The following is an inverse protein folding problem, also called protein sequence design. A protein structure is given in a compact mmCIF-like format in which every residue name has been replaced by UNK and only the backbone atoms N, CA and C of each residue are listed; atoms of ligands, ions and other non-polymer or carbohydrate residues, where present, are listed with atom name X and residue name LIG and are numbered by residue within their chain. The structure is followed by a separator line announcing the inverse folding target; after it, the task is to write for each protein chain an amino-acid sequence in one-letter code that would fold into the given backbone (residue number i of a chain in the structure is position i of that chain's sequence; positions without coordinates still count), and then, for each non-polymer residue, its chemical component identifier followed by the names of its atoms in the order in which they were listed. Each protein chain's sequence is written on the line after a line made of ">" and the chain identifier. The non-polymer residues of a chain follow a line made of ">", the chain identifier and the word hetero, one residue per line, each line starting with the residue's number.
data_IF_138038107836
#
_entry.id   IF_138038107836
#
_cell.length_a   1.000
_cell.length_b   1.000
_cell.length_c   1.000
_cell.angle_alpha   90.00
_cell.angle_beta   90.00
_cell.angle_gamma   90.00
#
_symmetry.space_group_name_H-M   'P 1'
#
loop_
_entity.id
_entity.type
_entity.pdbx_description
1 polymer ?
#
# COMPACT_ATOMS: atom_id res chain seq x y z
N UNK A 1 3.70 -9.26 -8.10
CA UNK A 1 4.86 -8.90 -6.82
C UNK A 1 6.40 -7.90 -7.45
N UNK A 2 7.04 -7.01 -6.84
CA UNK A 2 7.91 -5.94 -6.87
C UNK A 2 8.30 -5.86 -5.72
N UNK A 3 9.93 -5.65 -5.88
CA UNK A 3 10.67 -5.05 -4.67
C UNK A 3 10.25 -3.71 -3.63
N UNK A 4 9.59 -3.23 -4.07
CA UNK A 4 9.33 -1.77 -3.84
C UNK A 4 8.16 -2.14 -2.66
N UNK A 5 7.30 -3.53 -2.70
CA UNK A 5 6.32 -3.93 -2.12
C UNK A 5 7.05 -3.87 -0.58
N UNK A 6 8.24 -5.00 -0.62
CA UNK A 6 9.16 -5.16 0.46
C UNK A 6 9.82 -3.78 1.21
N UNK A 7 10.22 -2.65 0.24
CA UNK A 7 10.78 -1.62 0.30
C UNK A 7 9.71 -0.81 1.06
N UNK A 8 8.26 -1.02 0.98
CA UNK A 8 7.12 -0.01 1.81
C UNK A 8 6.97 0.05 2.94
N UNK A 9 6.79 -1.82 2.91
CA UNK A 9 7.04 -2.34 4.40
C UNK A 9 8.35 -2.57 5.51
N UNK A 10 9.60 -2.52 5.25
CA UNK A 10 10.78 -2.04 6.04
C UNK A 10 10.44 -0.53 6.06
N UNK A 11 10.19 0.40 5.04
CA UNK A 11 9.84 1.79 5.65
C UNK A 11 9.15 2.39 6.53
N UNK A 12 7.83 1.42 6.92
CA UNK A 12 7.12 1.78 7.80
C UNK A 12 7.19 1.42 8.55
N UNK A 13 7.70 -0.05 8.90
CA UNK A 13 8.62 -0.55 10.12
C UNK A 13 9.65 0.82 10.65
N UNK A 14 10.57 1.14 9.76
CA UNK A 14 11.56 1.80 9.96
C UNK A 14 10.79 3.28 10.96
N UNK A 15 10.09 3.94 10.90
CA UNK A 15 9.60 5.00 11.20
C UNK A 15 8.14 4.63 11.94
N UNK A 16 8.39 3.42 12.61
CA UNK A 16 7.66 2.95 14.07
C UNK A 16 5.77 2.94 13.20
N UNK A 17 5.25 2.84 11.94
CA UNK A 17 4.38 2.93 11.20
C UNK A 17 3.79 1.52 11.21
N UNK A 18 2.41 1.39 11.37
CA UNK A 18 1.60 -0.10 10.99
C UNK A 18 1.73 -0.22 9.60
N UNK A 19 2.08 -1.37 9.30
CA UNK A 19 1.51 -1.86 7.53
C UNK A 19 0.22 -2.86 7.70
N UNK A 20 -0.57 -2.16 6.55
CA UNK A 20 -1.63 -3.46 6.51
C UNK A 20 -1.39 -3.69 5.20
N UNK A 21 -1.50 -4.94 4.82
CA UNK A 21 -1.41 -5.67 3.55
C UNK A 21 -2.75 -6.19 2.97
N UNK A 22 -2.90 -5.93 1.37
CA UNK A 22 -3.66 -5.93 1.29
C UNK A 22 -3.58 -6.72 -0.31
N UNK A 23 -4.22 -7.71 -0.52
CA UNK A 23 -3.70 -8.68 -1.88
C UNK A 23 -4.79 -7.46 -2.92
N UNK A 24 -3.93 -8.11 -3.90
CA UNK A 24 -3.63 -7.11 -5.29
C UNK A 24 -5.38 -7.87 -6.45
N UNK A 25 -5.43 -9.07 -5.77
CA UNK A 25 -7.07 -9.90 -6.53
C UNK A 25 -8.00 -9.25 -6.14
N UNK A 26 -8.33 -8.36 -4.74
CA UNK A 26 -9.14 -7.74 -3.76
C UNK A 26 -10.24 -7.11 -4.69
N UNK A 27 -11.21 -6.91 -4.61
CA UNK A 27 -12.57 -6.06 -5.09
C UNK A 27 -12.09 -4.77 -4.81
N UNK A 28 -12.71 -3.63 -5.11
CA UNK A 28 -12.38 -2.00 -4.57
C UNK A 28 -13.11 -1.69 -3.63
N UNK A 29 -14.58 -2.64 -3.69
CA UNK A 29 -14.78 -3.00 -2.37
C UNK A 29 -14.65 -3.50 -1.26
N UNK A 30 -13.88 -4.02 -1.12
CA UNK A 30 -12.83 -4.91 -0.24
C UNK A 30 -11.63 -4.35 0.31
N UNK A 31 -11.29 -3.70 -0.94
CA UNK A 31 -10.20 -2.44 -0.31
C UNK A 31 -10.65 -1.16 0.56
N UNK A 32 -11.72 -0.60 0.51
CA UNK A 32 -12.55 0.46 0.57
C UNK A 32 -12.65 -0.09 2.41
N UNK A 33 -13.21 -1.06 2.66
CA UNK A 33 -13.48 -1.47 3.94
C UNK A 33 -11.96 -1.88 4.55
N UNK A 34 -11.24 -2.23 4.04
CA UNK A 34 -9.27 -2.36 4.71
C UNK A 34 -8.84 -0.85 5.14
N UNK A 35 -9.04 -0.30 3.99
CA UNK A 35 -9.01 1.48 4.19
C UNK A 35 -9.63 1.92 5.47
N UNK A 36 -10.83 1.80 5.40
CA UNK A 36 -11.56 2.46 6.57
C UNK A 36 -11.49 1.77 8.18
N UNK A 37 -11.54 0.16 7.94
CA UNK A 37 -11.26 -0.84 9.33
C UNK A 37 -9.60 -0.12 10.01
N UNK A 38 -8.75 0.01 9.08
CA UNK A 38 -7.32 0.35 9.95
C UNK A 38 -6.63 1.94 10.22
N UNK A 39 -7.85 2.51 9.18
CA UNK A 39 -7.78 4.64 9.30
C UNK A 39 -6.38 4.54 8.61
N UNK A 40 -6.02 4.15 7.50
CA UNK A 40 -5.45 4.53 7.09
C UNK A 40 -4.99 5.84 6.41
N UNK A 41 -4.31 6.63 6.68
CA UNK A 41 -3.69 7.72 6.24
C UNK A 41 -2.52 7.87 4.70
N UNK A 42 -1.90 6.81 4.37
CA UNK A 42 -1.70 6.39 2.77
C UNK A 42 -1.92 5.19 2.96
N UNK A 43 -1.65 5.30 1.24
CA UNK A 43 -1.70 3.84 0.73
C UNK A 43 -0.97 3.77 -0.51
N UNK A 44 0.00 2.59 -0.58
CA UNK A 44 0.85 2.33 -1.21
C UNK A 44 0.33 1.39 -2.62
N UNK A 45 0.23 1.70 -4.25
CA UNK A 45 -0.11 0.65 -4.95
C UNK A 45 0.81 0.79 -6.58
N UNK A 46 0.92 0.19 -7.49
CA UNK A 46 1.37 0.30 -8.25
C UNK A 46 0.00 0.51 -9.75
N UNK A 47 1.30 1.27 -10.66
CA UNK A 47 -0.09 1.41 -12.07
C UNK A 47 -0.69 0.59 -12.21
N UNK A 48 0.06 -0.72 -12.63
CA UNK A 48 -0.58 -2.36 -12.85
C UNK A 48 -0.09 -3.15 -12.34
N UNK A 49 -1.03 -4.59 -12.55
CA UNK A 49 0.07 -5.86 -11.62
C UNK A 49 0.06 -6.94 -12.89
N UNK A 50 0.87 -6.94 -13.73
CA UNK A 50 1.53 -7.89 -15.12
C UNK A 50 1.62 -9.27 -14.23
N UNK A 51 0.51 -10.69 -14.49
CA UNK A 51 0.80 -11.67 -13.90
C UNK A 51 -0.23 -12.88 -14.51
N UNK A 52 0.99 -13.70 -15.37
CA UNK A 52 -0.18 -14.57 -15.88
C UNK A 52 -0.68 -14.97 -17.08
N UNK A 53 -0.35 -13.58 -17.74
CA UNK A 53 -0.92 -13.07 -19.39
C UNK A 53 -1.99 -12.15 -18.97
N UNK A 54 -2.74 -11.95 -17.46
CA UNK A 54 -3.74 -10.66 -17.20
C UNK A 54 -2.93 -9.87 -16.44
N UNK A 55 -3.19 -8.61 -17.08
CA UNK A 55 -3.00 -7.32 -16.71
C UNK A 55 -3.94 -6.80 -15.24
N UNK A 56 -3.46 -6.90 -14.30
CA UNK A 56 -4.84 -6.18 -13.14
C UNK A 56 -4.24 -4.92 -13.26
N UNK A 57 -5.27 -3.88 -13.44
CA UNK A 57 -5.25 -2.35 -13.20
C UNK A 57 -5.20 -2.03 -11.79
N UNK A 58 -4.40 -1.59 -11.23
CA UNK A 58 -3.95 -1.68 -9.67
C UNK A 58 -4.60 -0.31 -9.30
N UNK A 59 -4.20 0.88 -9.98
CA UNK A 59 -4.83 2.32 -9.65
C UNK A 59 -5.99 2.46 -9.95
N UNK A 60 -6.41 2.16 -11.21
CA UNK A 60 -7.78 2.43 -11.49
C UNK A 60 -9.09 1.63 -10.11
N UNK A 61 -8.56 0.15 -9.57
CA UNK A 61 -9.03 -0.62 -8.71
C UNK A 61 -9.23 0.45 -7.25
N UNK A 62 -7.57 0.82 -6.96
CA UNK A 62 -7.56 1.95 -5.74
C UNK A 62 -8.33 3.01 -5.99
N UNK A 63 -8.81 4.14 -6.99
CA UNK A 63 -9.48 4.72 -7.21
C UNK A 63 -10.82 4.47 -6.98
N UNK A 64 -11.35 3.64 -7.44
CA UNK A 64 -12.51 3.00 -7.42
C UNK A 64 -13.27 2.76 -5.76
N UNK A 65 -11.99 2.22 -5.10
CA UNK A 65 -12.12 2.02 -3.64
C UNK A 65 -12.11 3.56 -2.73
N UNK A 66 -11.26 4.57 -3.49
CA UNK A 66 -11.32 5.65 -1.98
C UNK A 66 -12.69 6.49 -2.89
N UNK A 67 -13.22 6.65 -3.82
CA UNK A 67 -14.56 7.42 -3.85
C UNK A 67 -15.27 6.40 -3.16
N UNK A 68 -15.22 5.20 -2.41
CA UNK A 68 -16.66 4.44 -1.60
C UNK A 68 -16.04 5.19 -0.25
N UNK A 69 -14.48 4.80 0.04
CA UNK A 69 -14.18 5.07 1.98
C UNK A 69 -13.89 6.93 2.34
N UNK A 70 -13.65 7.62 0.97
CA UNK A 70 -13.00 9.05 1.10
C UNK A 70 -11.75 9.11 0.65
N UNK A 71 -11.13 9.68 0.03
CA UNK A 71 -9.81 10.31 -0.04
C UNK A 71 -8.35 10.22 0.56
N UNK A 72 -7.53 9.16 0.66
CA UNK A 72 -6.43 9.25 1.04
C UNK A 72 -5.39 9.68 0.20
N UNK A 73 -3.92 10.32 0.76
CA UNK A 73 -2.49 10.13 0.15
C UNK A 73 -2.50 8.78 -0.67
N UNK A 74 -1.97 9.06 -1.85
CA UNK A 74 -1.53 7.46 -2.73
C UNK A 74 -0.26 7.75 -3.10
N UNK A 75 0.41 6.78 -2.73
CA UNK A 75 1.63 6.41 -3.68
C UNK A 75 1.75 5.67 -4.35
N UNK A 76 2.05 5.79 -5.88
CA UNK A 76 1.70 4.77 -7.18
C UNK A 76 3.42 4.42 -7.70
N UNK A 77 3.53 2.99 -7.30
CA UNK A 77 4.80 2.97 -8.26
C UNK A 77 4.46 2.62 -9.85
N UNK A 78 5.32 3.37 -10.62
CA UNK A 78 5.38 3.33 -12.00
C UNK A 78 5.85 1.93 -12.70
N UNK A 79 5.03 0.78 -12.58
CA UNK A 79 5.77 -0.99 -12.54
C UNK A 79 5.65 -1.22 -14.19
N UNK A 80 4.45 -0.56 -15.22
CA UNK A 80 3.99 -0.78 -16.19
C UNK A 80 4.65 0.82 -17.11
N UNK A 81 4.54 1.54 -16.55
CA UNK A 81 4.34 2.89 -17.26
C UNK A 81 3.11 3.25 -17.91
N UNK A 82 1.82 2.54 -17.14
CA UNK A 82 0.50 2.36 -17.98
C UNK A 82 0.08 4.19 -17.75
N UNK A 83 -0.91 4.21 -18.82
CA UNK A 83 -1.75 5.45 -19.14
C UNK A 83 -2.43 5.54 -17.70
N UNK A 84 -2.33 5.60 -16.06
CA UNK A 84 -3.29 5.56 -15.18
C UNK A 84 -3.48 7.20 -14.19
N UNK A 85 -5.01 7.12 -14.46
CA UNK A 85 -5.43 8.66 -13.82
C UNK A 85 -4.06 8.87 -12.47
N UNK A 86 -4.26 10.05 -12.30
CA UNK A 86 -3.36 10.79 -11.31
C UNK A 86 -3.97 11.94 -11.02
N UNK A 87 -4.80 11.68 -9.89
CA UNK A 87 -5.21 12.85 -8.95
C UNK A 87 -4.14 14.11 -8.24
N UNK A 88 -4.11 15.10 -8.62
CA UNK A 88 -3.53 16.47 -7.63
C UNK A 88 -3.46 16.52 -6.36
N UNK A 89 -2.61 16.68 -5.36
CA UNK A 89 -2.54 16.83 -4.19
C UNK A 89 -2.84 15.57 -3.16
N UNK A 90 -3.75 14.39 -3.90
CA UNK A 90 -3.96 12.94 -3.61
C UNK A 90 -2.76 11.73 -3.73
N UNK A 91 -2.62 11.85 -5.34
CA UNK A 91 -1.71 10.70 -5.26
C UNK A 91 0.10 11.40 -6.12
N UNK A 92 1.00 10.52 -5.60
CA UNK A 92 1.88 10.93 -5.63
C UNK A 92 3.02 9.81 -6.57
N UNK A 93 3.42 10.12 -7.35
CA UNK A 93 4.86 9.65 -8.03
C UNK A 93 6.14 8.74 -7.08
N UNK A 94 6.12 7.38 -6.99
CA UNK A 94 7.05 6.62 -6.14
C UNK A 94 8.63 7.12 -6.96
N UNK A 95 8.64 7.16 -7.97
CA UNK A 95 9.90 7.96 -8.77
C UNK A 95 10.58 8.70 -8.56
N UNK A 96 9.45 10.03 -8.60
CA UNK A 96 9.75 11.89 -8.41
C UNK A 96 9.72 11.52 -7.06
N UNK A 97 9.16 10.85 -5.81
CA UNK A 97 9.56 11.41 -4.72
C UNK A 97 11.03 10.30 -4.48
N UNK A 98 11.72 9.58 -4.92
CA UNK A 98 12.50 8.70 -4.88
C UNK A 98 13.73 9.43 -4.74
N UNK A 99 13.76 10.62 -6.60
CA UNK A 99 14.59 11.17 -6.43
C UNK A 99 15.22 12.39 -5.75
N UNK A 100 14.50 12.74 -4.83
CA UNK A 100 14.37 13.78 -3.77
C UNK A 100 14.68 13.20 -2.73
N UNK A 101 14.37 11.50 -2.50
CA UNK A 101 14.82 11.04 -1.08
C UNK A 101 16.06 10.87 -0.30
N UNK A 102 16.66 11.35 0.77
CA UNK A 102 17.29 11.05 1.57
C UNK A 102 17.90 9.41 1.65
N UNK A 103 19.16 9.50 1.64
CA UNK A 103 19.52 7.69 1.02
C UNK A 103 19.87 7.26 2.81
N UNK A 104 19.86 8.73 3.68
CA UNK A 104 20.13 7.85 5.31
C UNK A 104 18.79 8.54 6.48
N UNK A 105 18.30 7.59 6.96
CA UNK A 105 17.18 7.93 8.11
C UNK A 105 17.76 7.30 8.97
N UNK A 106 17.44 7.87 10.60
CA UNK A 106 17.48 7.63 11.48
C UNK A 106 16.56 6.11 11.90
N UNK A 107 16.21 4.79 12.48
CA UNK A 107 15.48 4.39 12.75
C UNK A 107 14.62 4.77 13.84
N UNK A 108 13.19 5.12 14.16
CA UNK A 108 12.47 4.94 15.46
C UNK A 108 12.88 3.62 16.14
N UNK A 109 13.36 3.99 17.53
CA UNK A 109 13.17 2.79 18.71
C UNK A 109 11.59 2.84 18.64
N UNK A 110 11.78 1.47 18.75
CA UNK A 110 10.34 1.05 18.87
C UNK A 110 10.83 0.24 20.26
N UNK A 111 8.99 -0.23 21.15
CA UNK A 111 9.41 -1.16 22.22
C UNK A 111 8.63 -2.12 21.53
N UNK A 112 9.30 -3.59 21.82
CA UNK A 112 9.05 -5.67 21.48
C UNK A 112 7.61 -5.02 21.64
N UNK A 113 6.58 -4.66 22.00
CA UNK A 113 4.77 -4.86 22.42
C UNK A 113 4.79 -3.90 20.97
N UNK A 114 5.44 -3.36 20.62
CA UNK A 114 4.72 -1.96 19.67
C UNK A 114 4.57 -2.86 18.30
N UNK A 115 3.28 -2.46 17.77
CA UNK A 115 2.65 -3.64 16.74
C UNK A 115 3.17 -2.65 15.53
N UNK A 116 4.13 -3.98 14.71
CA UNK A 116 4.17 -4.08 13.25
C UNK A 116 3.70 -4.11 12.17
N UNK A 117 1.91 -5.17 12.08
CA UNK A 117 1.67 -5.16 11.14
C UNK A 117 0.25 -5.49 11.58
N UNK A 118 -0.67 -4.75 10.88
CA UNK A 118 -2.12 -5.29 10.88
C UNK A 118 -2.57 -6.65 9.82
N UNK A 119 -2.59 -7.51 10.62
CA UNK A 119 -3.25 -8.41 9.61
C UNK A 119 -4.89 -8.94 10.06
N UNK A 120 -5.75 -8.54 8.97
CA UNK A 120 -7.12 -9.07 9.26
C UNK A 120 -7.43 -10.47 10.04
N UNK A 121 -7.17 -10.92 11.39
CA UNK A 121 -7.55 -11.73 12.42
C UNK A 121 -7.29 -11.01 13.80
N UNK A 122 -6.90 -10.02 14.05
CA UNK A 122 -6.97 -9.10 15.55
C UNK A 122 -7.13 -7.44 15.12
N UNK A 123 -7.96 -7.19 15.51
CA UNK A 123 -8.21 -5.58 15.53
C UNK A 123 -7.69 -4.87 16.85
N UNK A 124 -6.96 -4.05 16.58
CA UNK A 124 -7.09 -3.33 17.38
C UNK A 124 -6.89 -2.27 16.91
N UNK A 125 -8.04 -1.10 17.54
CA UNK A 125 -8.51 0.07 17.14
C UNK A 125 -7.50 1.75 17.41
N UNK A 126 -6.49 1.36 18.38
CA UNK A 126 -6.14 2.48 18.86
C UNK A 126 -5.19 3.43 17.90
N UNK A 127 -4.85 3.48 16.89
CA UNK A 127 -3.40 3.64 16.58
C UNK A 127 -3.66 4.38 15.23
N UNK A 128 -3.64 5.60 14.46
CA UNK A 128 -4.28 6.18 13.82
C UNK A 128 -2.90 6.55 12.33
N UNK A 129 -1.62 5.56 12.84
CA UNK A 129 -0.37 5.82 11.70
C UNK A 129 -0.33 3.94 10.95
N UNK A 130 -1.90 4.11 10.68
CA UNK A 130 -1.93 2.46 9.49
C UNK A 130 -1.78 3.14 7.75
N UNK A 131 -0.67 2.40 7.07
CA UNK A 131 -0.24 2.24 6.13
C UNK A 131 -1.07 1.16 5.49
N UNK A 132 -1.98 1.42 3.99
CA UNK A 132 -2.01 0.42 3.55
C UNK A 132 -1.30 -0.21 2.48
N UNK A 133 -0.92 -1.21 2.52
CA UNK A 133 0.14 -1.30 1.39
C UNK A 133 -0.53 -2.51 0.36
N UNK A 134 -0.64 -2.26 -0.41
CA UNK A 134 -1.57 -3.41 -1.76
C UNK A 134 -0.06 -4.43 -2.40
N UNK A 135 0.10 -5.30 -1.67
CA UNK A 135 1.08 -6.57 -1.88
C UNK A 135 0.11 -7.94 -3.06
N UNK A 136 0.93 -8.61 -3.52
CA UNK A 136 0.65 -9.95 -4.26
C UNK A 136 0.45 -10.52 -3.06
N UNK A 137 -0.17 -11.70 -2.76
CA UNK A 137 -0.18 -13.18 -2.11
C UNK A 137 0.60 -14.06 -3.19
N UNK A 138 2.15 -14.93 -2.29
CA UNK A 138 2.74 -15.84 -3.32
C UNK A 138 1.52 -17.10 -2.55
N UNK A 139 0.59 -17.55 -3.44
CA UNK A 139 -0.14 -18.65 -2.72
C UNK A 139 0.85 -19.37 -4.11
N UNK A 140 1.38 -20.26 -2.96
CA UNK A 140 2.15 -21.18 -3.58
C UNK A 140 1.14 -22.72 -4.08
N UNK A 141 -0.03 -22.57 -4.99
CA UNK A 141 -0.07 -23.65 -5.31
C UNK A 141 0.20 -24.60 -6.18
N UNK A 142 0.74 -25.27 -5.45
CA UNK A 142 1.80 -26.69 -6.05
C UNK A 142 0.79 -27.22 -7.30
N UNK A 143 1.70 -27.33 -9.14
CA UNK A 143 1.28 -28.22 -9.75
C UNK A 143 2.84 -28.83 -9.72
#
# INVERSE_FOLDING_TARGET
>A
MIPEAAYAMLACARIGAIHSIVFAGFSPEALASRIEDCGASLLVTADEAPRGGKITPLKTNVDKALNICGDIKTLVVERTNGDVPMKNDRDYSYSALMADASEDYTPEAMNAEDPLLFYTLLVQPENPKAFCIRQEAISFGHR
#
